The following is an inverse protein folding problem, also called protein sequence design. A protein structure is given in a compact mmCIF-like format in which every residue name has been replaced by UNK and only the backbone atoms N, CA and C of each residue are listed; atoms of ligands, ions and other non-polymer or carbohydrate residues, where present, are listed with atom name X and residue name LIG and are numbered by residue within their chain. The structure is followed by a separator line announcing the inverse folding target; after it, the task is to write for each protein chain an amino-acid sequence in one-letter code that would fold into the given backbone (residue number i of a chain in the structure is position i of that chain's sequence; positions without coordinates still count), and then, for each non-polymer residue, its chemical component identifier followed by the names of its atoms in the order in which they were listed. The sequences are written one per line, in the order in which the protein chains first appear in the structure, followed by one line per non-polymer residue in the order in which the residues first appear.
data_IF_860603356813
#
_entry.id   IF_860603356813
#
_cell.length_a   1.000
_cell.length_b   1.000
_cell.length_c   1.000
_cell.angle_alpha   90.00
_cell.angle_beta   90.00
_cell.angle_gamma   90.00
#
_symmetry.space_group_name_H-M   'P 1'
#
loop_
_entity.id
_entity.type
_entity.pdbx_description
1 polymer ?
#
# COMPACT_ATOMS: atom_id res chain seq x y z
N UNK A 1 27.05 -25.11 22.66
CA UNK A 1 27.37 -23.34 23.29
C UNK A 1 27.96 -22.75 22.43
N UNK A 2 26.67 -22.28 21.75
CA UNK A 2 26.97 -21.47 20.98
C UNK A 2 26.05 -19.90 21.63
N UNK A 3 27.00 -18.80 21.89
CA UNK A 3 27.43 -17.74 22.14
C UNK A 3 26.31 -16.87 21.38
N UNK A 4 24.99 -15.75 21.76
CA UNK A 4 24.29 -14.96 21.07
C UNK A 4 25.11 -13.75 20.93
N UNK A 5 24.70 -13.29 19.65
CA UNK A 5 25.43 -12.13 19.64
C UNK A 5 24.41 -10.93 20.37
N UNK A 6 24.82 -9.85 21.00
CA UNK A 6 24.37 -8.96 21.81
C UNK A 6 23.61 -8.03 20.52
N UNK A 7 22.20 -7.67 21.02
CA UNK A 7 21.64 -6.33 20.03
C UNK A 7 21.78 -5.34 20.86
N UNK A 8 22.16 -4.51 20.44
CA UNK A 8 21.93 -3.18 21.33
C UNK A 8 20.31 -2.72 21.23
N UNK A 9 19.74 -2.44 22.74
CA UNK A 9 18.39 -2.06 22.61
C UNK A 9 17.76 -0.97 22.03
N UNK A 10 16.71 -0.70 21.39
CA UNK A 10 15.61 0.19 20.76
C UNK A 10 15.71 1.07 21.98
N UNK A 11 16.15 2.04 22.51
CA UNK A 11 15.71 2.92 23.04
C UNK A 11 16.77 4.13 22.33
N UNK A 12 16.40 5.06 21.48
CA UNK A 12 17.23 6.52 21.39
C UNK A 12 16.34 6.99 20.51
N UNK A 13 15.41 7.87 20.38
CA UNK A 13 14.97 8.79 18.88
C UNK A 13 16.00 9.64 19.29
N UNK A 14 16.75 10.90 18.70
CA UNK A 14 17.69 11.66 18.88
C UNK A 14 16.61 12.62 19.63
N UNK A 15 17.86 13.37 20.52
CA UNK A 15 17.13 14.20 21.52
C UNK A 15 16.56 15.96 20.41
N UNK A 16 17.31 16.57 19.99
CA UNK A 16 17.24 17.33 19.17
C UNK A 16 16.32 17.23 18.39
N UNK A 17 15.27 16.49 17.99
CA UNK A 17 14.20 17.10 17.07
C UNK A 17 13.50 18.44 17.37
N UNK A 18 13.85 19.49 17.20
CA UNK A 18 12.90 20.71 17.56
C UNK A 18 11.90 21.28 16.12
N UNK A 19 10.67 20.79 16.37
CA UNK A 19 9.63 21.67 15.61
C UNK A 19 10.03 22.75 14.82
N UNK A 20 10.91 23.56 13.90
CA UNK A 20 10.30 24.61 13.09
C UNK A 20 11.34 24.51 12.25
N UNK A 21 10.96 24.86 10.66
CA UNK A 21 11.23 25.86 9.81
C UNK A 21 10.33 25.83 8.83
N UNK A 22 9.62 26.11 8.09
CA UNK A 22 9.05 26.08 6.66
C UNK A 22 9.65 24.91 5.52
N UNK A 23 8.22 24.56 5.60
CA UNK A 23 7.91 23.29 4.68
C UNK A 23 7.75 23.92 3.47
N UNK A 24 8.70 23.46 2.31
CA UNK A 24 8.54 23.99 1.22
C UNK A 24 6.94 24.24 0.69
N UNK A 25 6.31 24.94 -0.09
CA UNK A 25 4.90 25.09 -0.64
C UNK A 25 4.95 23.34 -1.42
N UNK A 26 5.72 23.30 -2.17
CA UNK A 26 5.78 22.14 -3.19
C UNK A 26 6.24 20.55 -2.13
N UNK A 27 6.14 20.55 -1.13
CA UNK A 27 6.37 19.48 0.12
C UNK A 27 4.61 19.25 0.44
N UNK A 28 3.70 19.97 0.09
CA UNK A 28 2.46 19.60 0.42
C UNK A 28 1.39 19.46 -0.49
N UNK A 29 1.98 18.78 -1.56
CA UNK A 29 1.68 17.83 -2.52
C UNK A 29 0.77 16.54 -1.84
N UNK A 30 -1.10 16.80 -1.50
CA UNK A 30 -1.46 16.26 -0.15
C UNK A 30 -1.80 14.97 -1.17
N UNK A 31 -1.81 14.52 -2.31
CA UNK A 31 -1.91 13.55 -3.22
C UNK A 31 -1.12 13.57 -4.21
N UNK A 32 -0.66 12.20 -4.84
CA UNK A 32 -0.28 11.58 -6.16
C UNK A 32 -0.64 12.66 -7.29
N UNK A 33 -0.39 13.34 -8.03
CA UNK A 33 -0.69 14.03 -9.31
C UNK A 33 -2.41 13.31 -10.22
N UNK A 34 -2.52 12.21 -10.09
CA UNK A 34 -3.64 11.33 -10.60
C UNK A 34 -4.45 11.37 -9.88
N UNK A 35 -4.34 11.03 -8.99
CA UNK A 35 -5.07 11.52 -7.32
C UNK A 35 -5.80 12.83 -7.51
N UNK A 36 -4.58 14.09 -7.68
CA UNK A 36 -5.23 15.27 -7.13
C UNK A 36 -5.86 15.78 -8.31
N UNK A 37 -5.75 14.98 -9.64
CA UNK A 37 -6.50 15.48 -10.69
C UNK A 37 -8.12 14.86 -10.89
N UNK A 38 -8.18 13.64 -10.36
CA UNK A 38 -9.33 12.71 -10.06
C UNK A 38 -10.28 13.37 -9.09
N UNK A 39 -9.49 13.85 -7.74
CA UNK A 39 -10.33 14.64 -6.57
C UNK A 39 -10.91 15.75 -7.23
N UNK A 40 -9.93 16.44 -8.19
CA UNK A 40 -10.55 17.85 -8.77
C UNK A 40 -11.79 17.74 -9.80
N UNK A 41 -11.84 16.47 -10.38
CA UNK A 41 -13.24 15.84 -11.38
C UNK A 41 -14.06 15.61 -10.17
N UNK A 42 -14.09 14.76 -8.85
CA UNK A 42 -15.12 14.40 -8.40
C UNK A 42 -15.42 15.98 -7.56
N UNK A 43 -14.88 16.46 -6.75
CA UNK A 43 -15.35 18.03 -6.61
C UNK A 43 -15.92 18.73 -7.67
N UNK A 44 -15.52 18.62 -8.84
CA UNK A 44 -16.21 19.68 -9.95
C UNK A 44 -18.10 18.81 -10.06
N UNK A 45 -18.07 17.54 -10.23
CA UNK A 45 -19.19 16.83 -10.17
C UNK A 45 -19.61 16.30 -9.22
N UNK A 46 -19.71 17.09 -7.67
CA UNK A 46 -20.69 16.80 -6.43
C UNK A 46 -21.82 17.52 -6.56
N UNK A 47 -22.54 17.06 -6.03
CA UNK A 47 -24.11 17.41 -5.78
C UNK A 47 -24.01 19.18 -5.73
N UNK A 48 -25.15 20.21 -6.77
CA UNK A 48 -25.42 21.30 -5.60
C UNK A 48 -25.31 21.83 -4.25
N UNK A 49 -25.90 20.64 -3.53
CA UNK A 49 -25.93 20.63 -2.57
C UNK A 49 -24.64 20.74 -1.64
N UNK A 50 -23.75 19.84 -1.89
CA UNK A 50 -22.22 19.61 -1.28
C UNK A 50 -21.11 20.21 -1.87
N UNK A 51 -21.74 21.19 -3.01
CA UNK A 51 -20.94 22.29 -3.57
C UNK A 51 -21.06 23.44 -3.13
N UNK A 52 -22.30 23.72 -2.77
CA UNK A 52 -22.52 24.77 -1.35
C UNK A 52 -21.93 24.79 -0.12
N UNK A 53 -21.72 23.44 0.26
CA UNK A 53 -21.43 23.38 1.60
C UNK A 53 -19.91 23.57 1.33
N UNK A 54 -19.06 23.13 0.50
CA UNK A 54 -17.66 22.93 0.34
C UNK A 54 -17.18 24.52 -0.34
N UNK A 55 -17.83 25.61 -0.90
CA UNK A 55 -17.79 26.80 -1.33
C UNK A 55 -17.74 27.72 0.13
N UNK A 56 -19.17 27.05 1.15
CA UNK A 56 -18.84 27.96 2.23
C UNK A 56 -17.71 27.73 3.06
N UNK A 57 -17.27 26.75 3.05
CA UNK A 57 -15.63 26.07 3.94
C UNK A 57 -14.71 27.03 3.52
N UNK A 58 -14.58 26.57 2.04
CA UNK A 58 -13.45 27.63 1.30
C UNK A 58 -13.47 28.78 1.64
N UNK A 59 -14.80 29.60 1.23
CA UNK A 59 -14.46 31.43 2.20
C UNK A 59 -14.53 31.63 3.16
N UNK A 60 -14.16 30.35 4.35
CA UNK A 60 -14.26 30.52 5.52
C UNK A 60 -12.38 30.59 5.85
N UNK A 61 -11.82 29.23 5.35
CA UNK A 61 -10.22 29.20 5.17
C UNK A 61 -9.86 29.79 4.33
N UNK A 62 -10.15 30.85 3.23
CA UNK A 62 -9.63 31.40 2.36
C UNK A 62 -8.61 32.55 2.96
N UNK A 63 -7.24 32.11 2.76
CA UNK A 63 -5.94 33.83 3.54
C UNK A 63 -5.98 32.79 5.10
N UNK A 64 -6.14 32.06 5.18
CA UNK A 64 -5.79 31.21 6.18
C UNK A 64 -4.25 30.86 6.38
N UNK A 65 -3.22 31.28 6.50
CA UNK A 65 -2.11 30.39 6.94
C UNK A 65 -1.50 29.35 7.61
N UNK A 66 -2.38 29.68 8.44
CA UNK A 66 -2.47 28.42 9.67
C UNK A 66 -2.94 27.02 9.43
N UNK A 67 -2.48 26.44 10.14
CA UNK A 67 -3.80 24.70 10.85
C UNK A 67 -4.91 25.14 10.80
N UNK A 68 -5.95 24.98 10.44
CA UNK A 68 -7.27 25.37 11.06
C UNK A 68 -7.81 24.42 11.71
N UNK A 69 -8.60 24.59 12.71
CA UNK A 69 -9.28 23.04 13.03
C UNK A 69 -10.70 23.24 12.58
N UNK A 70 -10.57 21.89 12.56
CA UNK A 70 -11.82 21.61 11.55
C UNK A 70 -13.15 21.50 12.04
N UNK A 71 -13.58 21.70 13.31
CA UNK A 71 -14.32 21.86 14.31
C UNK A 71 -14.88 23.33 14.32
N UNK A 72 -13.99 24.43 14.14
CA UNK A 72 -14.21 26.12 14.27
C UNK A 72 -14.55 26.28 12.81
N UNK A 73 -13.86 25.77 11.54
CA UNK A 73 -13.81 25.85 10.23
C UNK A 73 -15.31 25.65 9.86
N UNK A 74 -16.13 24.42 10.40
CA UNK A 74 -17.81 24.15 10.15
C UNK A 74 -18.52 25.16 11.23
N UNK A 75 -18.01 25.15 12.04
CA UNK A 75 -18.71 26.27 13.13
C UNK A 75 -18.85 27.41 12.36
N UNK A 76 -17.54 28.03 11.87
CA UNK A 76 -17.76 29.45 11.18
C UNK A 76 -18.32 29.97 9.74
N UNK A 77 -18.24 28.00 9.43
CA UNK A 77 -19.21 28.32 8.04
C UNK A 77 -21.03 27.88 8.28
N UNK A 78 -21.11 28.16 8.84
CA UNK A 78 -22.63 27.77 9.90
C UNK A 78 -22.85 26.48 9.40
N UNK A 79 -21.92 24.97 8.88
CA UNK A 79 -22.35 23.82 8.88
C UNK A 79 -21.87 22.82 9.73
N UNK A 80 -22.85 22.12 10.31
CA UNK A 80 -23.18 21.15 10.68
C UNK A 80 -22.44 19.95 10.42
N UNK A 81 -21.72 18.89 11.29
CA UNK A 81 -21.53 17.77 11.57
C UNK A 81 -21.87 17.06 10.30
N UNK A 82 -23.65 17.12 10.66
CA UNK A 82 -24.28 15.91 9.70
C UNK A 82 -24.30 16.30 7.91
N UNK A 83 -24.26 17.48 7.86
CA UNK A 83 -23.87 18.59 6.22
C UNK A 83 -22.86 17.99 6.10
N UNK A 84 -21.66 17.97 7.00
CA UNK A 84 -20.52 17.79 6.65
C UNK A 84 -19.81 16.42 6.14
N UNK A 85 -20.42 15.41 6.89
CA UNK A 85 -20.67 13.83 6.79
C UNK A 85 -21.09 13.42 5.73
N UNK A 86 -22.39 14.34 5.16
CA UNK A 86 -23.09 13.99 4.11
C UNK A 86 -22.12 14.21 2.49
N UNK A 87 -21.27 15.06 2.83
CA UNK A 87 -20.62 15.65 1.90
C UNK A 87 -19.00 14.78 1.37
N UNK A 88 -18.40 13.97 2.73
CA UNK A 88 -17.71 13.23 2.58
C UNK A 88 -17.87 11.70 2.35
N UNK A 89 -19.66 11.66 2.80
CA UNK A 89 -20.04 10.14 1.94
C UNK A 89 -19.99 10.28 0.33
N UNK A 90 -20.32 11.44 0.22
CA UNK A 90 -20.59 12.06 -1.32
C UNK A 90 -19.10 11.35 -1.91
N UNK A 91 -18.12 12.22 -1.15
CA UNK A 91 -17.09 12.13 -1.89
C UNK A 91 -16.85 10.79 -2.21
N UNK A 92 -16.69 9.62 -0.90
CA UNK A 92 -16.40 8.21 -0.61
C UNK A 92 -17.16 7.59 -1.41
N UNK A 93 -18.42 7.84 -1.74
CA UNK A 93 -19.16 7.26 -2.38
C UNK A 93 -19.13 7.04 -4.10
N UNK A 94 -18.32 8.42 -4.35
CA UNK A 94 -18.14 8.87 -6.14
C UNK A 94 -16.58 8.00 -6.14
N UNK A 95 -15.67 8.12 -5.17
CA UNK A 95 -14.45 7.52 -5.43
C UNK A 95 -14.85 5.73 -5.29
N UNK A 96 -15.71 5.67 -4.91
CA UNK A 96 -15.72 4.06 -4.74
C UNK A 96 -16.62 3.85 -6.19
N UNK A 97 -17.75 4.49 -6.61
CA UNK A 97 -18.53 4.30 -7.87
C UNK A 97 -17.38 4.46 -8.73
N UNK A 98 -16.39 5.41 -8.68
CA UNK A 98 -16.03 5.53 -9.74
C UNK A 98 -14.14 4.12 -9.86
N UNK A 99 -15.26 3.13 -9.57
CA UNK A 99 -14.69 1.85 -9.70
C UNK A 99 -12.99 1.54 -10.56
N UNK A 100 -12.78 2.23 -11.88
CA UNK A 100 -11.44 2.55 -12.31
C UNK A 100 -10.57 3.02 -11.36
N UNK A 101 -10.74 3.00 -9.62
CA UNK A 101 -9.44 3.55 -9.50
C UNK A 101 -8.63 2.54 -8.18
N UNK A 102 -8.83 1.07 -8.38
CA UNK A 102 -8.16 0.28 -8.17
C UNK A 102 -7.50 0.03 -9.83
N UNK A 103 -6.60 0.51 -9.89
CA UNK A 103 -5.60 0.46 -11.25
C UNK A 103 -5.60 -1.22 -11.38
N UNK A 104 -6.41 -1.75 -12.79
CA UNK A 104 -6.94 -3.32 -12.26
C UNK A 104 -5.18 -3.61 -12.58
N UNK A 105 -5.23 -5.23 -11.29
CA UNK A 105 -3.85 -5.37 -11.12
C UNK A 105 -3.54 -5.77 -12.90
N UNK A 106 -2.56 -5.58 -13.55
CA UNK A 106 -1.68 -6.19 -14.81
C UNK A 106 -2.23 -5.26 -16.29
N UNK A 107 -3.56 -4.28 -15.84
CA UNK A 107 -3.77 -3.48 -17.10
C UNK A 107 -3.32 -2.73 -17.70
N UNK A 108 -1.79 -3.16 -18.25
CA UNK A 108 -1.11 -2.31 -19.00
C UNK A 108 -0.31 -3.05 -20.23
N UNK A 109 0.30 -2.81 -21.07
CA UNK A 109 1.01 -3.35 -22.10
C UNK A 109 2.46 -3.43 -21.68
N UNK A 110 2.62 -3.37 -20.59
CA UNK A 110 4.16 -3.02 -20.28
C UNK A 110 4.58 -4.84 -20.28
N UNK A 111 5.58 -5.11 -20.15
CA UNK A 111 5.99 -6.53 -20.07
C UNK A 111 6.85 -6.62 -18.28
N UNK A 112 7.18 -5.40 -17.57
CA UNK A 112 7.64 -5.26 -16.58
C UNK A 112 6.49 -5.93 -15.20
N UNK A 113 5.16 -5.85 -15.90
CA UNK A 113 3.99 -6.25 -14.90
C UNK A 113 3.08 -7.38 -15.32
N UNK A 114 2.92 -8.05 -13.96
CA UNK A 114 1.82 -9.37 -14.73
C UNK A 114 0.58 -9.19 -15.49
N UNK A 115 0.40 -9.50 -16.45
CA UNK A 115 -0.84 -10.05 -17.41
C UNK A 115 -1.89 -10.01 -16.17
N UNK A 116 -3.29 -9.06 -16.64
CA UNK A 116 -4.39 -9.02 -15.61
C UNK A 116 -4.78 -10.21 -15.07
N UNK A 117 -4.60 -11.56 -16.16
CA UNK A 117 -4.93 -12.46 -15.09
C UNK A 117 -4.36 -13.19 -14.55
N UNK A 118 -3.32 -13.12 -14.45
CA UNK A 118 -1.75 -13.55 -13.32
C UNK A 118 -1.85 -13.07 -12.34
N UNK A 119 -2.15 -11.87 -12.65
CA UNK A 119 -1.69 -10.75 -11.70
C UNK A 119 -3.22 -11.18 -10.51
N UNK A 120 -4.43 -11.19 -11.17
CA UNK A 120 -5.76 -11.02 -10.40
C UNK A 120 -5.42 -12.81 -9.22
N UNK A 121 -5.10 -13.62 -10.20
CA UNK A 121 -4.88 -14.97 -9.28
C UNK A 121 -3.64 -14.62 -8.02
N UNK A 122 -2.88 -14.18 -8.11
CA UNK A 122 -1.41 -13.72 -7.49
C UNK A 122 -1.79 -13.58 -6.37
N UNK A 123 -3.34 -12.13 -6.37
CA UNK A 123 -3.56 -11.35 -5.25
C UNK A 123 -4.65 -12.44 -4.48
N UNK A 124 -5.32 -13.14 -5.44
CA UNK A 124 -6.26 -13.87 -4.93
C UNK A 124 -5.76 -15.27 -4.06
N UNK A 125 -4.60 -15.24 -4.29
CA UNK A 125 -3.43 -16.55 -3.79
C UNK A 125 -2.88 -15.92 -2.34
N UNK A 126 -2.86 -14.91 -2.52
CA UNK A 126 -1.85 -14.05 -1.37
C UNK A 126 -2.72 -13.31 -0.29
N UNK A 127 -4.09 -12.57 -0.53
CA UNK A 127 -5.06 -12.50 0.07
C UNK A 127 -5.51 -13.83 1.11
N UNK A 128 -5.43 -14.65 0.30
CA UNK A 128 -6.26 -16.08 1.01
C UNK A 128 -5.24 -16.34 2.17
N UNK A 129 -4.14 -16.39 1.91
CA UNK A 129 -3.08 -16.81 2.48
C UNK A 129 -2.92 -15.45 3.94
N UNK A 130 -2.82 -14.21 3.99
CA UNK A 130 -2.71 -13.02 4.81
C UNK A 130 -4.37 -13.42 5.64
N UNK A 131 -5.55 -13.23 4.82
CA UNK A 131 -6.97 -13.82 5.98
C UNK A 131 -6.43 -14.93 6.98
N UNK A 132 -5.37 -15.99 6.20
CA UNK A 132 -5.88 -17.37 6.91
C UNK A 132 -4.31 -16.76 8.91
N UNK A 133 -3.42 -16.19 8.02
CA UNK A 133 -2.67 -15.71 9.30
C UNK A 133 -3.30 -14.37 10.36
N UNK A 134 -4.26 -13.61 9.25
CA UNK A 134 -5.10 -12.73 10.31
C UNK A 134 -5.91 -13.61 11.28
N UNK A 135 -6.85 -14.80 10.70
CA UNK A 135 -7.62 -15.32 11.61
C UNK A 135 -6.62 -16.34 12.85
N UNK A 136 -5.33 -16.57 12.23
CA UNK A 136 -4.58 -17.02 13.10
C UNK A 136 -4.26 -16.27 14.68
N UNK A 137 -3.88 -15.08 14.19
CA UNK A 137 -3.21 -14.50 15.20
C UNK A 137 -3.64 -13.30 15.53
N UNK A 138 -5.11 -12.87 15.11
CA UNK A 138 -5.89 -12.26 15.36
C UNK A 138 -5.56 -11.01 15.74
N UNK A 139 -4.81 -10.17 14.35
CA UNK A 139 -4.24 -9.14 13.97
C UNK A 139 -5.40 -7.71 13.92
N UNK A 140 -5.79 -8.00 12.95
CA UNK A 140 -7.46 -6.87 12.43
C UNK A 140 -8.37 -7.55 12.70
N UNK A 141 -8.80 -7.48 13.69
CA UNK A 141 -10.33 -7.68 14.61
C UNK A 141 -11.51 -7.60 13.31
N UNK A 142 -11.51 -6.60 12.23
CA UNK A 142 -12.32 -6.53 11.24
C UNK A 142 -12.41 -6.90 9.93
N UNK A 143 -11.40 -7.56 9.97
CA UNK A 143 -11.17 -8.68 8.86
C UNK A 143 -11.48 -9.88 9.38
N UNK A 144 -12.44 -10.18 8.81
CA UNK A 144 -12.50 -11.59 8.73
C UNK A 144 -13.50 -12.31 7.82
N UNK A 145 -13.36 -12.30 6.62
CA UNK A 145 -13.64 -12.24 4.77
C UNK A 145 -12.72 -11.76 4.15
N UNK A 146 -12.60 -12.87 3.38
CA UNK A 146 -11.82 -12.02 1.88
C UNK A 146 -12.99 -10.83 1.78
N UNK A 147 -13.87 -10.88 1.36
CA UNK A 147 -14.23 -9.55 0.89
C UNK A 147 -14.42 -8.22 1.79
N UNK A 148 -13.83 -8.78 3.24
CA UNK A 148 -13.40 -7.16 3.91
C UNK A 148 -11.71 -7.25 3.55
N UNK A 149 -11.18 -8.26 3.75
CA UNK A 149 -9.47 -7.66 3.17
C UNK A 149 -9.50 -7.47 1.47
N UNK A 150 -10.23 -7.71 0.36
CA UNK A 150 -10.32 -6.63 -0.53
C UNK A 150 -10.06 -5.30 -0.52
N UNK A 151 -11.16 -5.01 0.11
CA UNK A 151 -11.93 -3.75 0.47
C UNK A 151 -10.80 -2.61 1.38
N UNK A 152 -10.25 -3.84 2.32
CA UNK A 152 -9.14 -3.05 2.67
C UNK A 152 -8.05 -2.05 2.42
N UNK A 153 -7.45 -1.16 2.98
CA UNK A 153 -6.67 -0.03 2.85
C UNK A 153 -5.36 -0.88 2.62
N UNK A 154 -3.84 -0.12 1.94
CA UNK A 154 -2.81 -1.26 2.80
C UNK A 154 -2.07 -0.77 3.79
N UNK A 155 -2.66 0.26 4.43
CA UNK A 155 -2.18 0.82 5.65
C UNK A 155 -3.35 -0.66 6.78
N UNK A 156 -4.42 -1.00 6.18
CA UNK A 156 -4.96 -1.86 7.10
C UNK A 156 -4.24 -3.09 7.69
N UNK A 157 -3.76 -3.66 5.86
CA UNK A 157 -2.71 -4.61 5.60
C UNK A 157 -1.93 -4.63 6.20
N UNK A 158 -0.94 -3.87 6.27
CA UNK A 158 0.57 -3.25 6.73
C UNK A 158 1.14 -4.39 8.21
N UNK A 159 -0.20 -4.16 9.08
CA UNK A 159 -0.04 -5.24 10.16
C UNK A 159 0.28 -6.76 9.95
N UNK A 160 -0.86 -7.05 9.12
CA UNK A 160 -1.15 -8.57 8.62
C UNK A 160 0.23 -8.92 7.78
N UNK A 161 0.93 -8.09 7.08
CA UNK A 161 2.15 -8.42 6.43
C UNK A 161 3.53 -8.44 7.58
N UNK A 162 3.73 -7.63 8.31
CA UNK A 162 4.71 -7.70 9.26
C UNK A 162 4.26 -8.84 10.51
N UNK A 163 2.93 -8.93 10.73
CA UNK A 163 3.16 -9.98 11.38
C UNK A 163 3.59 -11.60 10.87
N UNK A 164 3.21 -11.53 9.36
CA UNK A 164 3.42 -12.58 8.72
C UNK A 164 4.49 -13.05 8.31
N UNK A 165 5.51 -11.69 7.66
CA UNK A 165 6.67 -12.16 7.38
C UNK A 165 7.98 -11.61 8.19
N UNK A 166 7.60 -10.71 9.47
CA UNK A 166 8.86 -10.70 10.02
C UNK A 166 8.48 -11.12 11.39
N UNK A 167 7.30 -11.32 12.39
CA UNK A 167 7.45 -11.36 13.34
C UNK A 167 7.40 -12.99 13.69
N UNK A 168 6.19 -13.64 13.14
CA UNK A 168 6.01 -14.86 12.91
C UNK A 168 6.91 -16.18 12.08
N UNK A 169 6.44 -17.31 12.42
CA UNK A 169 7.19 -18.42 11.11
C UNK A 169 6.55 -18.62 10.09
N UNK A 170 6.27 -17.99 8.82
CA UNK A 170 5.99 -17.82 8.04
C UNK A 170 5.90 -18.91 7.10
N UNK A 171 6.60 -20.04 7.22
CA UNK A 171 7.58 -21.53 6.89
C UNK A 171 5.97 -21.99 7.45
N UNK A 172 5.87 -22.28 8.50
CA UNK A 172 4.97 -23.04 9.23
C UNK A 172 3.06 -22.59 9.14
N UNK A 173 2.81 -21.48 9.44
CA UNK A 173 2.05 -20.69 8.40
C UNK A 173 1.47 -21.16 7.19
N UNK A 174 2.18 -20.96 5.69
CA UNK A 174 2.18 -21.47 4.67
C UNK A 174 2.56 -23.35 4.46
N UNK A 175 2.63 -23.86 5.30
CA UNK A 175 2.54 -25.26 5.55
C UNK A 175 1.32 -25.67 6.15
N UNK A 176 0.73 -25.00 6.92
CA UNK A 176 -0.60 -25.09 7.14
C UNK A 176 -1.54 -25.16 6.63
N UNK A 177 -1.47 -23.46 5.89
CA UNK A 177 -2.71 -23.11 4.93
C UNK A 177 -2.69 -24.38 3.67
N UNK A 178 -1.14 -24.55 3.60
CA UNK A 178 -1.74 -25.76 2.11
C UNK A 178 -2.68 -26.85 2.65
N UNK A 179 -2.06 -27.49 3.70
CA UNK A 179 -2.40 -28.85 4.15
C UNK A 179 -3.83 -28.55 4.35
N UNK A 180 -4.18 -27.23 5.05
CA UNK A 180 -6.08 -27.07 5.49
C UNK A 180 -6.67 -26.73 4.79
N UNK A 181 -5.84 -26.13 3.21
CA UNK A 181 -6.66 -25.45 2.34
C UNK A 181 -8.08 -24.97 2.14
N UNK A 182 -7.61 -24.07 3.03
CA UNK A 182 -9.38 -23.39 3.91
C UNK A 182 -9.85 -22.63 2.20
N UNK A 183 -9.39 -22.02 1.48
CA UNK A 183 -9.83 -21.83 0.15
C UNK A 183 -9.66 -22.89 -1.00
N UNK A 184 -9.84 -23.89 -0.49
CA UNK A 184 -10.31 -24.99 -2.08
C UNK A 184 -9.33 -24.99 -3.12
N UNK A 185 -8.46 -24.28 -3.19
CA UNK A 185 -7.40 -24.15 -3.79
C UNK A 185 -7.07 -25.67 -4.77
N UNK A 186 -6.60 -24.94 -6.63
CA UNK A 186 -6.23 -26.32 -6.74
C UNK A 186 -4.85 -26.66 -6.43
N UNK A 187 -4.91 -28.20 -6.90
CA UNK A 187 -2.97 -28.70 -6.94
C UNK A 187 -2.23 -27.56 -7.42
N UNK A 188 -2.50 -26.95 -8.58
CA UNK A 188 -1.31 -26.16 -9.32
C UNK A 188 -1.55 -24.67 -8.69
N UNK A 189 -2.36 -24.10 -8.16
CA UNK A 189 -2.73 -22.62 -7.26
C UNK A 189 -1.39 -23.29 -5.88
N UNK A 190 -1.95 -24.36 -5.08
CA UNK A 190 -1.19 -24.60 -3.79
C UNK A 190 0.36 -25.34 -4.33
N UNK A 191 0.68 -25.33 -5.43
CA UNK A 191 2.46 -25.19 -5.75
C UNK A 191 2.55 -23.92 -5.53
N UNK A 192 2.14 -22.70 -6.38
CA UNK A 192 2.44 -21.31 -6.48
C UNK A 192 2.38 -21.09 -5.26
N UNK A 193 1.90 -21.43 -4.01
CA UNK A 193 1.82 -20.95 -3.18
C UNK A 193 2.67 -21.59 -1.56
N UNK A 194 3.33 -23.19 -2.31
CA UNK A 194 4.74 -23.87 -1.97
C UNK A 194 5.67 -22.63 -2.25
N UNK A 195 5.90 -22.47 -3.33
CA UNK A 195 7.00 -21.60 -4.09
C UNK A 195 7.53 -20.13 -2.89
N UNK A 196 6.47 -20.00 -2.13
CA UNK A 196 6.26 -18.70 -1.54
C UNK A 196 7.52 -19.21 0.03
N UNK A 197 7.52 -20.79 0.14
CA UNK A 197 8.75 -20.93 1.16
C UNK A 197 9.74 -20.11 0.84
N UNK A 198 10.20 -20.16 -0.22
CA UNK A 198 11.25 -19.54 -0.73
C UNK A 198 11.61 -17.93 -0.76
N UNK A 199 10.99 -17.37 -0.13
CA UNK A 199 10.23 -15.98 -0.44
C UNK A 199 11.94 -15.11 0.53
N UNK A 200 11.71 -13.96 0.03
CA UNK A 200 13.17 -12.95 1.01
C UNK A 200 12.24 -12.02 1.47
N UNK A 201 13.24 -11.14 2.31
CA UNK A 201 12.38 -10.87 3.07
C UNK A 201 13.35 -9.18 3.64
N UNK A 202 13.52 -7.98 3.42
CA UNK A 202 14.80 -7.08 4.14
C UNK A 202 14.47 -5.63 2.91
N UNK A 203 15.41 -5.15 2.89
CA UNK A 203 15.98 -4.09 2.42
C UNK A 203 16.69 -4.13 1.19
N UNK A 204 16.00 -3.25 0.22
CA UNK A 204 16.63 -3.47 -1.41
C UNK A 204 17.24 -1.87 -1.42
N UNK A 205 18.19 -2.27 -2.65
CA UNK A 205 18.31 -0.98 -4.04
C UNK A 205 17.70 -1.39 -4.84
N UNK A 206 16.68 -0.50 -4.91
CA UNK A 206 16.43 -0.18 -6.44
C UNK A 206 17.74 0.30 -7.43
N UNK A 207 18.04 -0.59 -8.09
CA UNK A 207 19.21 0.03 -9.18
C UNK A 207 19.18 0.14 -10.48
N UNK A 208 17.98 -0.40 -11.93
CA UNK A 208 17.91 -0.50 -12.82
C UNK A 208 16.35 -1.00 -12.98
N UNK A 209 15.92 -0.25 -14.19
CA UNK A 209 14.80 -1.25 -14.79
C UNK A 209 15.18 -1.72 -16.11
N UNK A 210 14.51 -2.73 -16.00
CA UNK A 210 15.08 -3.21 -17.27
C UNK A 210 13.45 -3.98 -18.27
N UNK A 211 13.47 -4.21 -19.69
CA UNK A 211 12.63 -4.16 -20.84
C UNK A 211 11.03 -5.21 -19.74
N UNK A 212 11.55 -6.13 -18.61
CA UNK A 212 10.52 -7.02 -18.34
C UNK A 212 10.87 -7.06 -16.64
N UNK A 213 11.26 -6.03 -16.26
CA UNK A 213 11.23 -6.06 -14.79
C UNK A 213 12.07 -4.73 -14.02
N UNK A 214 12.49 -4.96 -12.35
CA UNK A 214 13.19 -4.09 -11.94
C UNK A 214 14.22 -4.74 -11.19
N UNK A 215 15.35 -4.65 -11.36
CA UNK A 215 16.21 -4.64 -10.16
C UNK A 215 16.66 -4.60 -9.02
N UNK A 216 16.30 -5.35 -8.18
CA UNK A 216 16.43 -5.03 -6.83
C UNK A 216 17.63 -5.45 -5.99
N UNK A 217 18.69 -5.40 -5.96
CA UNK A 217 19.88 -5.49 -5.00
C UNK A 217 19.95 -5.54 -3.66
N UNK A 218 20.06 -7.07 -2.90
CA UNK A 218 20.46 -7.11 -1.67
C UNK A 218 21.58 -6.36 -1.15
N UNK A 219 21.66 -5.41 -0.06
CA UNK A 219 23.14 -4.79 0.43
C UNK A 219 24.09 -5.40 1.26
N UNK A 220 23.96 -6.78 1.86
CA UNK A 220 24.36 -7.25 2.48
C UNK A 220 25.23 -8.96 1.90
N UNK A 221 24.58 -8.84 0.94
CA UNK A 221 24.98 -10.11 -0.02
C UNK A 221 24.91 -9.84 -1.68
N UNK A 222 25.95 -10.26 -2.64
CA UNK A 222 25.87 -9.88 -3.79
C UNK A 222 25.26 -10.70 -4.72
N UNK A 223 23.82 -10.77 -4.37
CA UNK A 223 22.34 -11.35 -4.56
C UNK A 223 21.42 -10.32 -5.57
N UNK A 224 20.94 -9.93 -6.30
CA UNK A 224 20.11 -9.09 -7.19
C UNK A 224 18.81 -10.37 -7.71
N UNK A 225 17.46 -9.26 -7.65
CA UNK A 225 16.17 -10.22 -8.22
C UNK A 225 15.68 -9.41 -9.03
N UNK A 226 15.44 -9.48 -10.07
CA UNK A 226 14.71 -9.28 -11.43
C UNK A 226 12.87 -9.23 -10.92
N UNK A 227 12.61 -7.89 -10.15
CA UNK A 227 11.12 -7.68 -9.53
C UNK A 227 10.10 -7.26 -10.92
N UNK A 228 9.14 -8.05 -10.74
CA UNK A 228 7.81 -7.68 -11.97
C UNK A 228 6.46 -7.46 -11.28
N UNK A 229 6.19 -7.01 -11.30
CA UNK A 229 5.11 -5.74 -10.84
C UNK A 229 3.41 -6.03 -10.97
N UNK A 230 2.72 -5.67 -10.22
CA UNK A 230 1.36 -6.73 -9.54
C UNK A 230 0.69 -5.58 -10.32
N UNK A 231 0.54 -4.75 -10.32
CA UNK A 231 -0.39 -3.37 -10.13
C UNK A 231 -0.10 -2.43 -11.54
N UNK A 232 1.14 -1.61 -11.42
CA UNK A 232 1.80 -1.21 -12.30
C UNK A 232 3.24 -0.86 -12.72
N UNK A 233 4.30 -0.68 -13.00
CA UNK A 233 5.76 -0.70 -13.10
C UNK A 233 6.44 0.56 -12.31
N UNK A 234 7.51 -0.25 -11.72
CA UNK A 234 8.19 0.64 -10.66
C UNK A 234 8.69 1.71 -11.64
N UNK A 235 9.21 1.47 -12.71
CA UNK A 235 9.29 2.74 -13.93
C UNK A 235 8.83 4.12 -13.64
N UNK A 236 7.43 4.04 -13.46
CA UNK A 236 6.56 4.63 -13.44
C UNK A 236 6.42 5.37 -12.00
N UNK A 237 6.80 4.94 -11.00
CA UNK A 237 6.61 5.28 -9.76
C UNK A 237 8.19 5.27 -8.69
N UNK A 238 9.26 5.01 -9.89
CA UNK A 238 10.56 5.09 -9.04
C UNK A 238 11.50 5.53 -10.49
N UNK A 239 11.99 6.96 -11.03
CA UNK A 239 12.59 7.17 -12.19
C UNK A 239 13.90 6.90 -11.90
N UNK A 240 14.51 6.64 -13.60
CA UNK A 240 16.01 6.20 -12.94
C UNK A 240 17.37 7.58 -12.37
N UNK A 241 16.52 8.60 -12.52
CA UNK A 241 17.25 9.36 -11.94
C UNK A 241 17.32 9.78 -10.44
N UNK A 242 16.51 9.04 -10.00
CA UNK A 242 16.31 8.53 -8.25
C UNK A 242 17.37 7.91 -7.93
N UNK A 243 18.12 6.83 -9.09
CA UNK A 243 18.84 5.54 -8.44
C UNK A 243 20.40 6.08 -7.38
N UNK A 244 20.99 5.09 -6.90
CA UNK A 244 19.81 3.86 -6.14
C UNK A 244 18.90 4.05 -5.57
N UNK A 245 17.73 3.78 -4.90
CA UNK A 245 16.43 3.95 -4.23
C UNK A 245 16.57 3.27 -2.89
N UNK A 246 16.61 3.10 -1.72
CA UNK A 246 16.54 2.15 -0.82
C UNK A 246 14.71 2.29 -0.69
N UNK A 247 14.76 0.45 -0.64
CA UNK A 247 13.29 0.35 -0.39
C UNK A 247 13.32 -0.82 1.05
N UNK A 248 12.49 -0.71 1.64
CA UNK A 248 12.54 -1.33 3.03
C UNK A 248 11.37 -2.03 3.52
N UNK A 249 11.34 -3.51 4.23
CA UNK A 249 10.38 -3.88 4.29
C UNK A 249 9.60 -4.81 3.23
N UNK A 250 10.05 -4.94 2.23
CA UNK A 250 10.11 -5.68 0.73
C UNK A 250 10.01 -7.32 1.43
N UNK A 251 8.70 -7.96 0.42
CA UNK A 251 8.51 -9.29 0.66
C UNK A 251 9.17 -9.52 -1.01
N UNK A 252 9.33 -10.12 -1.52
CA UNK A 252 10.02 -10.86 -2.61
C UNK A 252 9.12 -12.18 -2.51
N UNK A 253 8.63 -12.72 -3.50
CA UNK A 253 7.80 -13.75 -3.31
C UNK A 253 8.07 -14.50 -4.71
N UNK A 254 8.46 -15.27 -5.05
CA UNK A 254 8.37 -16.64 -6.48
C UNK A 254 7.23 -16.72 -6.87
N UNK A 255 6.52 -16.59 -8.06
CA UNK A 255 5.34 -16.65 -8.86
C UNK A 255 5.68 -16.86 -10.38
N UNK A 256 4.90 -17.98 -10.70
CA UNK A 256 5.11 -18.49 -12.43
C UNK A 256 6.24 -18.21 -12.74
N UNK A 257 7.66 -18.60 -12.07
CA UNK A 257 9.29 -18.42 -12.45
C UNK A 257 9.95 -16.63 -12.48
N UNK A 258 8.58 -15.72 -12.26
CA UNK A 258 9.15 -14.43 -11.87
C UNK A 258 9.27 -14.61 -9.97
N UNK A 259 9.71 -13.27 -9.52
CA UNK A 259 9.73 -12.69 -8.22
C UNK A 259 8.41 -11.69 -8.39
N UNK A 260 7.71 -11.58 -7.57
CA UNK A 260 6.95 -10.60 -7.42
C UNK A 260 6.99 -10.25 -5.83
N UNK A 261 7.05 -8.85 -5.88
CA UNK A 261 6.74 -8.46 -4.77
C UNK A 261 5.23 -7.85 -4.24
N UNK A 262 4.83 -7.97 -2.91
CA UNK A 262 3.27 -7.66 -2.78
C UNK A 262 4.02 -6.22 -1.48
N UNK A 263 4.92 -5.45 -1.97
CA UNK A 263 4.90 -4.49 -1.40
C UNK A 263 3.62 -3.43 -1.28
N UNK A 264 2.74 -2.46 -0.80
CA UNK A 264 2.07 -1.72 -0.76
C UNK A 264 2.28 -0.85 -2.24
N UNK A 265 1.04 -0.47 -2.51
CA UNK A 265 1.16 0.64 -3.78
C UNK A 265 2.04 1.38 -3.18
N UNK A 266 3.59 1.85 -3.95
CA UNK A 266 4.23 2.62 -3.19
C UNK A 266 3.60 4.11 -3.38
N UNK A 267 3.32 4.23 -3.04
CA UNK A 267 2.71 6.02 -2.28
C UNK A 267 4.08 6.61 -2.45
N UNK A 268 4.17 7.32 -3.31
CA UNK A 268 5.86 7.91 -3.83
C UNK A 268 6.39 8.26 -2.43
N UNK A 269 7.40 7.53 -2.29
CA UNK A 269 8.31 8.11 -1.34
C UNK A 269 8.70 9.46 -1.99
N UNK A 270 8.52 10.34 -1.81
CA UNK A 270 9.04 12.19 -1.74
C UNK A 270 8.86 13.12 -0.69
#
# INVERSE_FOLDING_TARGET
MRTHPHFPSLHSIPPDWEPGENLDPDELQLLPPAEAERLEGILSSLSPESDAILASLAAVTEGLQEKVDPDLALERAGVSPEEYDTVIEEIATRMEEGSDLFATPGETDDPAVLNPDTAREFLELEGQVLLYANDRFDVVPDINTYEDLERASLDTLQPIHRKLYQEENVVEVIEEFIRENPANFSQIQLEQIEAWLNYEVGQFFVVEHLEDGTVFLEPDEPRAYKVTGVYDSYAEALPEETFPVTVTSVVLLPYEGRIVTNGPRLGKIV
#
